data_IF_795801385539
#
_entry.id   IF_795801385539
#
_cell.length_a   1.000
_cell.length_b   1.000
_cell.length_c   1.000
_cell.angle_alpha   90.00
_cell.angle_beta   90.00
_cell.angle_gamma   90.00
#
_symmetry.space_group_name_H-M   'P 1'
#
loop_
_entity.id
_entity.type
_entity.pdbx_description
1 polymer ?
#
# COMPACT_ATOMS: atom_id res chain seq x y z
N UNK A 1 -15.37 -15.87 -7.51
CA UNK A 1 -14.32 -15.62 -7.69
C UNK A 1 -13.31 -16.53 -7.57
N UNK A 2 -12.27 -16.69 -8.54
CA UNK A 2 -12.00 -18.32 -7.83
C UNK A 2 -10.64 -17.87 -7.23
N UNK A 3 -10.38 -18.92 -6.32
CA UNK A 3 -9.40 -18.40 -5.28
C UNK A 3 -8.34 -19.12 -5.83
N UNK A 4 -7.20 -18.20 -6.52
CA UNK A 4 -6.28 -18.57 -6.49
C UNK A 4 -5.39 -19.46 -5.59
N UNK A 5 -5.05 -20.55 -5.33
CA UNK A 5 -3.97 -21.40 -4.18
C UNK A 5 -2.91 -20.60 -4.26
N UNK A 6 -1.94 -19.39 -3.63
CA UNK A 6 -1.46 -18.91 -3.39
C UNK A 6 -0.18 -20.32 -2.96
N UNK A 7 0.91 -20.47 -3.84
CA UNK A 7 2.35 -21.17 -3.22
C UNK A 7 2.41 -20.48 -1.92
N UNK A 8 2.83 -22.23 -1.15
CA UNK A 8 4.20 -21.62 0.01
C UNK A 8 4.82 -20.76 -0.30
N UNK A 9 5.48 -20.74 -1.29
CA UNK A 9 6.81 -19.79 -1.65
C UNK A 9 6.15 -18.02 -1.72
N UNK A 10 5.28 -18.05 -2.63
CA UNK A 10 4.70 -16.88 -2.64
C UNK A 10 4.59 -16.22 -1.07
N UNK A 11 3.39 -17.39 -0.63
CA UNK A 11 3.24 -16.06 0.73
C UNK A 11 4.30 -15.85 1.66
N UNK A 12 5.36 -16.90 2.00
CA UNK A 12 6.25 -16.33 2.24
C UNK A 12 7.68 -15.26 1.80
N UNK A 13 7.47 -15.16 0.42
CA UNK A 13 7.45 -14.07 -0.03
C UNK A 13 7.13 -13.21 -0.02
N UNK A 14 5.78 -12.67 0.02
CA UNK A 14 5.15 -11.78 0.62
C UNK A 14 5.14 -11.01 2.09
N UNK A 15 5.30 -12.38 3.16
CA UNK A 15 5.77 -12.26 4.30
C UNK A 15 6.87 -11.70 4.60
N UNK A 16 8.36 -11.58 3.94
CA UNK A 16 9.38 -11.30 3.71
C UNK A 16 9.63 -10.12 3.59
N UNK A 17 8.78 -9.90 2.18
CA UNK A 17 8.52 -8.18 1.83
C UNK A 17 8.51 -7.41 2.95
N UNK A 18 6.85 -7.83 2.98
CA UNK A 18 6.04 -6.99 3.69
C UNK A 18 6.73 -7.23 5.71
N UNK A 19 7.75 -7.72 6.13
CA UNK A 19 8.03 -8.20 7.67
C UNK A 19 8.05 -7.06 8.75
N UNK A 20 7.85 -5.74 7.87
CA UNK A 20 7.65 -4.83 9.04
C UNK A 20 6.71 -3.82 9.36
N UNK A 21 5.51 -4.44 8.26
CA UNK A 21 4.47 -4.44 8.50
C UNK A 21 3.79 -4.76 9.48
N UNK A 22 2.20 -4.76 9.56
CA UNK A 22 1.53 -5.20 10.93
C UNK A 22 0.90 -6.47 10.13
N UNK A 23 0.88 -7.72 11.11
CA UNK A 23 0.15 -9.03 10.32
C UNK A 23 -1.38 -8.66 9.97
N UNK A 24 -1.86 -7.41 10.15
CA UNK A 24 -3.32 -7.40 9.43
C UNK A 24 -3.18 -6.43 7.76
N UNK A 25 -1.65 -6.04 7.82
CA UNK A 25 -1.27 -5.87 6.91
C UNK A 25 -0.95 -7.11 5.92
N UNK A 26 -0.59 -7.44 6.11
CA UNK A 26 0.45 -9.22 5.34
C UNK A 26 -1.09 -9.84 5.11
N UNK A 27 -1.69 -10.28 6.23
CA UNK A 27 -2.93 -10.89 6.00
C UNK A 27 -3.37 -10.43 4.92
N UNK A 28 -4.06 -9.11 4.69
CA UNK A 28 -4.70 -8.44 3.98
C UNK A 28 -3.73 -8.77 2.34
N UNK A 29 -3.01 -8.64 2.42
CA UNK A 29 -1.92 -8.94 1.17
C UNK A 29 -1.85 -9.90 0.47
N UNK A 30 -1.82 -11.03 1.34
CA UNK A 30 -1.87 -12.38 0.83
C UNK A 30 -3.48 -12.75 0.72
N UNK A 31 -4.38 -12.55 1.59
CA UNK A 31 -5.80 -12.21 0.47
C UNK A 31 -5.60 -11.77 -0.35
N UNK A 32 -5.40 -10.69 -0.65
CA UNK A 32 -5.48 -9.95 -1.77
C UNK A 32 -5.27 -10.76 -3.36
N UNK A 33 -3.64 -11.06 -2.65
CA UNK A 33 -3.42 -11.96 -3.81
C UNK A 33 -4.01 -13.43 -4.39
N UNK A 34 -4.49 -14.09 -3.23
CA UNK A 34 -5.42 -15.22 -3.65
C UNK A 34 -7.05 -14.37 -4.34
N UNK A 35 -7.54 -13.70 -3.92
CA UNK A 35 -9.16 -13.11 -4.08
C UNK A 35 -9.08 -12.19 -5.07
N UNK A 36 -7.97 -11.31 -5.82
CA UNK A 36 -8.31 -10.41 -6.28
C UNK A 36 -8.95 -8.91 -5.67
N UNK A 37 -9.00 -9.35 -4.47
CA UNK A 37 -10.28 -8.36 -4.00
C UNK A 37 -9.39 -6.81 -3.93
N UNK A 38 -10.25 -5.65 -4.45
CA UNK A 38 -9.80 -4.86 -4.69
C UNK A 38 -10.57 -4.13 -3.16
N UNK A 39 -11.27 -4.52 -2.09
CA UNK A 39 -11.96 -3.98 -0.87
C UNK A 39 -10.60 -3.85 0.25
N UNK A 40 -9.91 -5.12 0.04
CA UNK A 40 -8.46 -4.82 0.56
C UNK A 40 -7.33 -3.87 0.70
N UNK A 41 -6.94 -3.21 -0.54
CA UNK A 41 -6.32 -2.58 -1.18
C UNK A 41 -6.15 -1.62 -0.23
N UNK A 42 -7.02 -1.05 0.20
CA UNK A 42 -6.74 0.61 1.17
C UNK A 42 -6.24 -0.16 2.20
N UNK A 43 -6.50 -1.63 2.83
CA UNK A 43 -5.89 -1.88 4.07
C UNK A 43 -4.18 -2.04 3.79
N UNK A 44 -3.88 -2.72 2.83
CA UNK A 44 -2.65 -2.83 1.96
C UNK A 44 -1.63 -2.01 2.14
N UNK A 45 -2.29 -0.88 1.21
CA UNK A 45 -1.43 0.99 0.93
C UNK A 45 -1.38 1.32 2.25
N UNK A 46 -2.00 1.56 3.18
CA UNK A 46 -2.10 2.33 4.41
C UNK A 46 -0.97 1.47 5.68
N UNK A 47 -0.92 0.39 5.84
CA UNK A 47 -0.11 -0.34 6.11
C UNK A 47 1.44 -0.39 5.75
N UNK A 48 1.87 -0.50 4.56
CA UNK A 48 2.44 -0.38 4.11
C UNK A 48 3.34 1.35 3.85
N UNK A 49 2.88 2.16 3.91
CA UNK A 49 2.55 3.30 3.99
C UNK A 49 3.10 3.80 5.30
N UNK A 50 2.54 3.16 6.79
CA UNK A 50 2.78 3.37 8.08
C UNK A 50 4.15 2.38 8.55
N UNK A 51 4.48 1.75 7.98
CA UNK A 51 5.59 1.20 7.38
C UNK A 51 7.10 2.15 7.54
N UNK A 52 7.05 2.58 6.63
CA UNK A 52 8.13 4.20 6.41
C UNK A 52 7.83 5.38 7.01
N UNK A 53 6.52 5.38 8.12
CA UNK A 53 6.48 6.58 8.53
C UNK A 53 7.29 6.79 10.35
N UNK A 54 7.76 7.52 10.53
CA UNK A 54 8.10 7.52 12.58
C UNK A 54 6.67 7.84 12.67
N UNK A 55 6.86 7.44 14.37
CA UNK A 55 5.67 7.40 15.00
C UNK A 55 4.78 8.50 15.21
N UNK A 56 5.04 9.35 15.51
CA UNK A 56 4.24 10.73 15.19
C UNK A 56 3.50 11.03 14.07
N UNK A 57 4.08 10.87 13.03
CA UNK A 57 3.52 10.75 11.78
C UNK A 57 2.68 9.67 11.52
N UNK A 58 2.50 8.35 11.82
CA UNK A 58 1.89 7.30 12.11
C UNK A 58 0.28 7.89 13.04
N UNK A 59 0.54 8.77 14.21
CA UNK A 59 -0.52 9.12 15.19
C UNK A 59 -1.21 10.51 14.16
N UNK A 60 -0.62 11.00 13.81
CA UNK A 60 -0.57 12.22 12.64
C UNK A 60 -2.00 11.39 11.72
N UNK A 61 -1.33 10.45 10.67
CA UNK A 61 -2.37 9.83 9.91
C UNK A 61 -3.77 9.28 10.60
N UNK A 62 -3.44 8.93 11.67
CA UNK A 62 -4.62 8.47 12.50
C UNK A 62 -5.59 9.12 13.03
N UNK A 63 -5.20 10.13 13.37
CA UNK A 63 -5.91 11.52 13.28
C UNK A 63 -6.83 12.15 12.17
N UNK A 64 -6.04 12.65 10.80
CA UNK A 64 -5.83 13.22 10.23
C UNK A 64 -7.00 12.50 8.71
N UNK A 65 -6.55 10.90 9.17
CA UNK A 65 -7.00 10.07 8.13
C UNK A 65 -6.68 10.46 6.34
N UNK A 66 -7.69 10.49 5.93
CA UNK A 66 -7.15 10.24 4.47
C UNK A 66 -6.82 11.05 3.66
N UNK A 67 -6.89 12.71 4.43
CA UNK A 67 -6.61 14.11 4.06
C UNK A 67 -5.08 14.00 4.15
N UNK A 68 -4.83 13.67 4.72
CA UNK A 68 -3.22 13.87 5.41
C UNK A 68 -2.25 14.27 4.66
N UNK A 69 -1.22 15.25 3.94
CA UNK A 69 -0.68 15.30 2.93
C UNK A 69 0.73 14.66 3.29
N UNK A 70 1.16 13.59 2.28
CA UNK A 70 2.61 12.80 2.11
C UNK A 70 3.77 13.36 2.41
N UNK A 71 3.87 14.28 1.48
CA UNK A 71 5.60 15.26 1.62
C UNK A 71 5.17 16.46 2.76
N UNK A 72 4.23 16.97 3.19
CA UNK A 72 3.94 18.07 3.92
C UNK A 72 3.62 17.88 5.67
N UNK A 73 2.46 16.92 5.78
CA UNK A 73 2.28 16.72 6.97
C UNK A 73 2.76 15.17 7.61
N UNK A 74 3.54 14.03 6.83
CA UNK A 74 4.06 12.85 6.77
C UNK A 74 5.33 13.17 6.59
N UNK A 75 6.34 14.19 6.28
CA UNK A 75 7.21 14.22 6.31
C UNK A 75 8.31 13.30 5.03
N UNK A 76 7.09 12.82 4.48
CA UNK A 76 7.81 11.40 3.37
C UNK A 76 8.62 12.32 2.27
N UNK A 77 9.77 12.12 2.01
CA UNK A 77 10.49 12.33 0.81
C UNK A 77 9.93 11.78 -0.29
N UNK A 78 10.88 11.73 -1.68
CA UNK A 78 10.88 11.69 -2.87
C UNK A 78 11.13 10.20 -3.08
N UNK A 79 12.19 9.91 -2.31
CA UNK A 79 12.99 8.47 -2.34
C UNK A 79 11.67 7.35 -1.85
N UNK A 80 11.60 7.71 -0.51
CA UNK A 80 10.40 7.43 0.74
C UNK A 80 9.40 7.14 -0.32
N UNK A 81 8.83 7.96 -1.35
CA UNK A 81 7.97 7.63 -1.79
C UNK A 81 7.85 6.91 -2.98
N UNK A 82 8.78 6.67 -3.60
CA UNK A 82 9.29 5.44 -4.77
C UNK A 82 9.45 4.11 -4.19
N UNK A 83 9.98 4.39 -3.16
CA UNK A 83 10.24 2.79 -2.14
C UNK A 83 8.43 2.42 -2.10
N UNK A 84 7.80 2.81 -1.57
CA UNK A 84 6.18 2.64 -0.98
C UNK A 84 5.43 2.39 -2.23
N UNK A 85 6.08 3.46 -3.27
CA UNK A 85 5.13 2.89 -4.68
C UNK A 85 5.44 1.58 -5.40
N UNK A 86 7.18 1.25 -4.90
CA UNK A 86 7.32 0.36 -5.65
C UNK A 86 7.33 -1.25 -5.29
N UNK A 87 7.00 -1.29 -3.38
CA UNK A 87 6.45 -2.22 -2.84
C UNK A 87 4.60 -2.33 -2.89
N UNK A 88 3.98 -1.32 -3.05
CA UNK A 88 2.60 -1.60 -3.55
C UNK A 88 2.86 -1.95 -4.89
N UNK A 89 3.34 -1.58 -6.00
CA UNK A 89 3.34 -2.44 -7.23
C UNK A 89 3.57 -3.63 -7.02
N UNK A 90 5.00 -4.11 -6.28
CA UNK A 90 4.76 -5.55 -6.14
C UNK A 90 4.12 -6.65 -5.60
N UNK A 91 3.52 -5.94 -4.50
CA UNK A 91 2.14 -6.66 -3.43
C UNK A 91 1.40 -6.99 -4.19
N UNK A 92 0.48 -5.56 -4.88
CA UNK A 92 -0.71 -5.58 -5.63
C UNK A 92 -0.70 -6.17 -7.24
N UNK A 93 0.60 -5.86 -7.63
CA UNK A 93 0.93 -6.72 -9.22
C UNK A 93 0.41 -5.99 -10.03
N UNK A 94 0.64 -4.74 -9.82
CA UNK A 94 0.39 -3.58 -10.96
C UNK A 94 1.53 -2.49 -11.45
N UNK A 95 1.46 -2.10 -12.82
CA UNK A 95 1.95 -0.86 -12.53
C UNK A 95 1.78 0.36 -12.58
N UNK A 96 2.36 1.36 -11.96
CA UNK A 96 2.05 3.21 -12.10
C UNK A 96 3.50 3.71 -12.51
N UNK A 97 2.62 4.66 -13.35
CA UNK A 97 3.75 5.64 -14.32
C UNK A 97 4.37 6.66 -13.65
N UNK A 98 5.25 7.20 -14.15
CA UNK A 98 6.16 8.27 -13.17
C UNK A 98 5.14 9.55 -13.33
N UNK A 99 4.25 9.81 -14.57
CA UNK A 99 3.66 11.47 -14.48
C UNK A 99 2.69 10.73 -13.44
N UNK A 100 1.81 9.90 -13.05
CA UNK A 100 0.72 9.62 -12.31
C UNK A 100 1.10 9.67 -10.73
N UNK A 101 2.37 9.34 -10.17
CA UNK A 101 3.21 9.85 -8.87
C UNK A 101 3.31 10.91 -8.72
N UNK A 102 3.41 12.10 -9.82
CA UNK A 102 3.71 13.39 -9.39
C UNK A 102 1.99 14.04 -8.26
N UNK A 103 0.97 13.62 -9.06
CA UNK A 103 -0.35 14.06 -8.57
C UNK A 103 -0.59 13.46 -7.29
N UNK A 104 0.12 12.28 -7.11
CA UNK A 104 -0.12 11.85 -5.71
C UNK A 104 0.15 12.59 -4.26
N UNK A 105 -0.83 13.19 -4.27
CA UNK A 105 -0.68 14.32 -2.85
C UNK A 105 -0.91 13.66 -1.51
N UNK A 106 -2.10 13.15 -1.26
CA UNK A 106 -2.45 12.83 -0.15
C UNK A 106 -2.28 11.39 -0.48
N UNK A 107 -2.80 10.54 0.93
CA UNK A 107 -3.16 9.03 1.17
C UNK A 107 -4.64 8.58 0.93
N UNK A 108 -5.86 9.43 0.46
CA UNK A 108 -6.46 8.98 -0.65
C UNK A 108 -6.42 9.22 -1.74
N UNK A 109 -5.04 10.45 -2.67
CA UNK A 109 -4.52 10.18 -3.95
C UNK A 109 -4.09 8.89 -4.22
N UNK A 110 -3.32 8.68 -3.27
CA UNK A 110 -2.44 6.84 -3.57
C UNK A 110 -3.85 5.77 -3.85
N UNK A 111 -4.59 6.24 -2.82
CA UNK A 111 -5.62 4.88 -2.30
C UNK A 111 -6.58 4.59 -3.76
N UNK A 112 -7.29 6.04 -4.24
CA UNK A 112 -8.06 6.20 -5.25
C UNK A 112 -7.28 6.09 -6.40
N UNK A 113 -6.13 6.33 -6.71
CA UNK A 113 -5.20 5.93 -7.46
C UNK A 113 -5.23 4.37 -8.44
N UNK A 114 -4.94 3.51 -6.92
CA UNK A 114 -4.74 2.07 -7.08
C UNK A 114 -6.35 1.65 -7.29
N UNK A 115 -7.51 2.09 -6.58
CA UNK A 115 -8.55 1.52 -6.46
C UNK A 115 -8.87 1.88 -8.78
N UNK A 116 -8.20 2.86 -8.90
CA UNK A 116 -9.20 3.10 -10.41
C UNK A 116 -8.08 2.05 -11.33
N UNK A 117 -6.79 1.77 -10.89
CA UNK A 117 -6.14 0.48 -11.57
C UNK A 117 -6.85 -0.72 -11.81
N UNK A 118 -7.33 -1.15 -10.93
CA UNK A 118 -7.88 -2.52 -10.74
C UNK A 118 -9.39 -2.88 -10.90
N UNK A 119 -9.10 -3.57 -11.64
CA UNK A 119 -10.62 -4.30 -12.39
C UNK A 119 -11.65 -4.39 -11.36
N UNK A 120 -12.99 -3.60 -11.59
CA UNK A 120 -14.43 -3.75 -10.67
C UNK A 120 -15.21 -5.25 -10.46
#
# INVERSE_FOLDING_TARGET
MATQNLSPEEIEAIKESMRRCSPQTIDSAIQYRSTKDASLVPAIVTGIIERFLEPEARTLLKEKGDDVRIFDDLGVDSLTMLEIVMLVEDIIQITMDNDDLKDLRTINDIRSYISRKLPA
#
